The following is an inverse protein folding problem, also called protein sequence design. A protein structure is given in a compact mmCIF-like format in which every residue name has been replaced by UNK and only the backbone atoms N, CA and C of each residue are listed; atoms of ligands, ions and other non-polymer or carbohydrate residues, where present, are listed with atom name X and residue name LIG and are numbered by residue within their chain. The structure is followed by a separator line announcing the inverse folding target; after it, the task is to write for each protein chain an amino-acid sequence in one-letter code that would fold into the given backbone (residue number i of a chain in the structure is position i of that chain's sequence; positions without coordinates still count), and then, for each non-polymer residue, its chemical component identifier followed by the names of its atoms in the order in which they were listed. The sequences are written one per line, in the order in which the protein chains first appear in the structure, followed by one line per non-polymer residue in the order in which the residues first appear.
data_IF_599934798391
#
_entry.id   IF_599934798391
#
_cell.length_a   1.000
_cell.length_b   1.000
_cell.length_c   1.000
_cell.angle_alpha   90.00
_cell.angle_beta   90.00
_cell.angle_gamma   90.00
#
_symmetry.space_group_name_H-M   'P 1'
#
loop_
_entity.id
_entity.type
_entity.pdbx_description
1 polymer ?
#
# COMPACT_ATOMS: atom_id res chain seq x y z
N UNK A 1 -52.76 24.33 -15.03
CA UNK A 1 -51.87 23.96 -14.24
C UNK A 1 -50.59 22.78 -14.28
N UNK A 2 -49.63 22.82 -15.09
CA UNK A 2 -48.82 21.85 -15.06
C UNK A 2 -47.35 22.27 -14.30
N UNK A 3 -47.30 21.42 -13.27
CA UNK A 3 -46.14 21.20 -12.55
C UNK A 3 -45.22 20.46 -13.21
N UNK A 4 -44.03 21.03 -14.09
CA UNK A 4 -43.15 20.36 -14.55
C UNK A 4 -42.13 20.07 -13.09
N UNK A 5 -41.97 18.58 -12.97
CA UNK A 5 -40.99 18.54 -11.58
C UNK A 5 -39.41 18.16 -13.01
N UNK A 6 -38.50 19.10 -12.52
CA UNK A 6 -37.20 19.07 -12.53
C UNK A 6 -36.72 17.77 -11.73
N UNK A 7 -36.68 16.85 -12.73
CA UNK A 7 -35.59 15.46 -12.03
C UNK A 7 -34.32 15.62 -12.03
N UNK A 8 -33.63 16.62 -11.27
CA UNK A 8 -32.13 16.79 -11.36
C UNK A 8 -31.33 15.74 -11.04
N UNK A 9 -31.05 15.06 -13.05
CA UNK A 9 -30.60 13.52 -13.02
C UNK A 9 -28.86 14.28 -12.00
N UNK A 10 -28.67 13.83 -11.12
CA UNK A 10 -26.91 13.31 -10.39
C UNK A 10 -26.28 12.82 -11.44
N UNK A 11 -25.44 13.65 -12.43
CA UNK A 11 -24.40 13.43 -13.45
C UNK A 11 -23.46 12.70 -12.49
N UNK A 12 -23.48 11.06 -12.37
CA UNK A 12 -22.05 10.85 -12.26
C UNK A 12 -20.56 11.25 -12.70
N UNK A 13 -20.01 12.46 -12.37
CA UNK A 13 -18.75 12.53 -12.71
C UNK A 13 -17.73 11.52 -13.19
N UNK A 14 -18.17 10.23 -14.22
CA UNK A 14 -17.09 9.29 -14.28
C UNK A 14 -15.90 10.53 -15.05
N UNK A 15 -14.61 10.34 -14.16
CA UNK A 15 -13.38 10.97 -15.30
C UNK A 15 -12.73 10.23 -15.86
N UNK A 16 -13.15 10.23 -17.56
CA UNK A 16 -12.22 9.75 -18.15
C UNK A 16 -10.65 9.90 -18.23
N UNK A 17 -10.38 10.40 -17.46
CA UNK A 17 -8.89 10.34 -17.02
C UNK A 17 -8.37 9.94 -15.94
N UNK A 18 -7.15 9.26 -15.90
CA UNK A 18 -6.67 8.46 -14.83
C UNK A 18 -6.68 9.24 -13.80
N UNK A 19 -7.18 8.62 -12.34
CA UNK A 19 -6.92 9.53 -11.47
C UNK A 19 -5.31 9.76 -10.88
N UNK A 20 -4.93 11.21 -10.54
CA UNK A 20 -3.84 11.61 -10.14
C UNK A 20 -3.65 10.90 -8.44
N UNK A 21 -4.48 10.41 -7.82
CA UNK A 21 -4.37 10.14 -6.44
C UNK A 21 -4.82 8.45 -6.84
N UNK A 22 -3.94 7.59 -6.38
CA UNK A 22 -4.33 6.53 -5.92
C UNK A 22 -3.94 5.96 -4.35
N UNK A 23 -5.09 5.39 -3.67
CA UNK A 23 -5.34 4.88 -2.13
C UNK A 23 -5.47 3.28 -2.51
N UNK A 24 -4.81 2.69 -1.40
CA UNK A 24 -4.76 1.65 -1.08
C UNK A 24 -4.68 1.67 0.76
N UNK A 25 -5.76 0.98 1.15
CA UNK A 25 -5.75 0.60 2.58
C UNK A 25 -5.77 -0.44 2.94
N UNK A 26 -5.22 -1.16 3.78
CA UNK A 26 -5.30 -2.83 4.42
C UNK A 26 -5.19 -2.70 6.05
N UNK A 27 -5.86 -3.80 6.45
CA UNK A 27 -6.19 -4.32 8.00
C UNK A 27 -5.62 -6.11 8.21
N UNK A 28 -4.77 -5.87 9.28
CA UNK A 28 -4.20 -7.52 9.29
C UNK A 28 -4.13 -7.84 11.16
N UNK A 29 -4.63 -9.06 10.89
CA UNK A 29 -5.00 -9.61 12.41
C UNK A 29 -3.28 -9.38 12.71
N UNK A 30 -3.32 -9.29 14.15
CA UNK A 30 -1.96 -9.94 14.57
C UNK A 30 -1.37 -11.22 14.95
N UNK A 31 -2.19 -11.67 15.40
CA UNK A 31 -2.48 -12.96 15.76
C UNK A 31 -2.44 -14.26 15.01
N UNK A 32 -2.99 -13.59 12.99
CA UNK A 32 -2.82 -14.77 12.11
C UNK A 32 -1.37 -14.30 11.62
N UNK A 33 -0.89 -13.03 11.24
CA UNK A 33 0.64 -13.12 11.39
C UNK A 33 1.62 -14.00 12.32
N UNK A 34 1.18 -13.80 13.83
CA UNK A 34 2.15 -14.62 14.65
C UNK A 34 2.03 -16.36 14.62
N UNK A 35 0.66 -16.43 14.19
CA UNK A 35 0.72 -18.46 13.56
C UNK A 35 1.39 -18.78 12.31
N UNK A 36 1.56 -17.43 11.68
CA UNK A 36 1.90 -17.54 10.51
C UNK A 36 3.69 -17.85 10.39
N UNK A 37 4.03 -17.18 11.65
CA UNK A 37 5.76 -16.75 11.62
C UNK A 37 5.87 -17.97 12.60
N UNK A 38 5.28 -19.06 13.70
CA UNK A 38 5.36 -20.39 14.25
C UNK A 38 5.63 -21.55 13.60
N UNK A 39 5.10 -22.20 12.69
CA UNK A 39 5.75 -23.41 11.77
C UNK A 39 6.29 -22.89 10.54
N UNK A 40 6.19 -21.65 9.77
CA UNK A 40 6.77 -21.65 8.76
C UNK A 40 7.68 -20.82 8.79
N UNK A 41 7.81 -19.87 9.74
CA UNK A 41 8.07 -18.10 10.20
C UNK A 41 9.60 -18.17 9.12
N UNK A 42 10.83 -18.81 9.08
CA UNK A 42 11.98 -18.24 7.89
C UNK A 42 11.18 -18.54 6.38
N UNK A 43 10.55 -19.20 6.36
CA UNK A 43 10.27 -19.73 4.99
C UNK A 43 9.62 -18.50 4.24
N UNK A 44 8.41 -18.19 5.61
CA UNK A 44 7.27 -16.99 5.56
C UNK A 44 8.10 -15.73 5.34
N UNK A 45 8.50 -15.42 6.31
CA UNK A 45 9.53 -14.19 6.22
C UNK A 45 10.38 -13.90 4.99
N UNK A 46 10.81 -14.65 4.03
CA UNK A 46 11.91 -14.69 3.22
C UNK A 46 11.29 -14.72 1.64
N UNK A 47 9.93 -14.98 1.76
CA UNK A 47 8.84 -14.76 0.64
C UNK A 47 8.56 -13.53 0.95
N UNK A 48 8.10 -13.02 2.07
CA UNK A 48 7.20 -11.76 1.82
C UNK A 48 7.95 -10.83 2.31
N UNK A 49 9.11 -10.98 2.86
CA UNK A 49 9.34 -9.38 3.84
C UNK A 49 11.22 -9.87 2.88
N UNK A 50 11.54 -8.68 2.97
CA UNK A 50 13.17 -7.96 2.65
C UNK A 50 13.96 -8.36 4.16
N UNK A 51 15.60 -8.71 3.76
CA UNK A 51 16.17 -9.02 4.54
C UNK A 51 16.53 -7.99 6.19
N UNK A 52 16.01 -6.54 5.64
CA UNK A 52 16.55 -5.44 6.19
C UNK A 52 15.01 -4.99 6.79
N UNK A 53 13.56 -5.39 6.41
CA UNK A 53 12.16 -5.59 7.20
C UNK A 53 12.60 -6.74 7.86
N UNK A 54 12.82 -7.87 8.06
CA UNK A 54 13.27 -9.08 9.24
C UNK A 54 13.77 -8.68 10.21
N UNK A 55 15.11 -7.85 9.67
CA UNK A 55 16.03 -7.82 10.86
C UNK A 55 16.10 -6.88 11.64
N UNK A 56 14.37 -5.53 11.17
CA UNK A 56 13.97 -4.55 11.94
C UNK A 56 12.86 -5.38 13.00
N UNK A 57 12.11 -6.04 12.23
CA UNK A 57 11.24 -6.76 12.96
C UNK A 57 11.82 -7.72 14.05
N UNK A 58 12.52 -8.18 13.62
CA UNK A 58 13.64 -9.76 14.91
C UNK A 58 14.26 -8.48 15.83
N UNK A 59 14.82 -7.47 15.74
CA UNK A 59 14.99 -6.84 16.92
C UNK A 59 13.94 -5.78 18.01
N UNK A 60 13.11 -6.55 18.13
CA UNK A 60 11.68 -6.05 18.87
C UNK A 60 11.88 -7.36 19.86
N UNK A 61 11.31 -7.37 21.08
CA UNK A 61 11.06 -8.74 22.13
C UNK A 61 9.35 -9.08 22.03
N UNK A 62 8.82 -9.94 22.39
CA UNK A 62 7.96 -10.67 22.57
C UNK A 62 6.60 -9.94 21.73
N UNK A 63 5.59 -9.49 21.95
CA UNK A 63 4.60 -9.60 21.10
C UNK A 63 4.43 -8.46 19.77
N UNK A 64 5.46 -7.32 20.31
CA UNK A 64 6.14 -6.52 19.36
C UNK A 64 7.23 -6.66 18.17
N UNK A 65 7.45 -8.08 18.03
CA UNK A 65 7.73 -9.20 16.61
C UNK A 65 6.46 -8.91 16.00
N UNK A 66 5.62 -9.58 16.37
CA UNK A 66 4.19 -10.11 15.44
C UNK A 66 3.55 -8.97 14.83
N UNK A 67 3.20 -7.94 15.63
CA UNK A 67 2.68 -6.42 15.30
C UNK A 67 3.93 -6.10 14.27
N UNK A 68 5.22 -6.36 14.32
CA UNK A 68 5.98 -5.00 13.38
C UNK A 68 6.00 -6.05 12.04
N UNK A 69 5.37 -7.12 12.07
CA UNK A 69 5.60 -7.75 10.81
C UNK A 69 4.21 -7.67 10.09
N UNK A 70 2.94 -7.52 11.26
CA UNK A 70 2.12 -7.48 10.77
C UNK A 70 1.17 -5.84 9.96
N UNK A 71 2.03 -4.80 10.67
CA UNK A 71 2.15 -3.88 10.35
C UNK A 71 2.66 -3.47 8.96
N UNK A 72 4.07 -3.39 8.74
CA UNK A 72 4.37 -3.83 7.23
C UNK A 72 3.91 -4.93 6.12
N UNK A 73 3.26 -5.70 6.95
CA UNK A 73 2.65 -6.72 5.85
C UNK A 73 1.49 -6.11 5.19
N UNK A 74 0.47 -5.16 5.93
CA UNK A 74 -0.56 -4.34 5.59
C UNK A 74 -0.43 -3.29 4.98
N UNK A 75 0.72 -2.67 5.16
CA UNK A 75 1.54 -1.76 4.51
C UNK A 75 1.98 -2.45 2.86
N UNK A 76 2.33 -3.36 2.59
CA UNK A 76 2.94 -4.03 1.28
C UNK A 76 1.48 -4.49 0.72
N UNK A 77 0.34 -4.78 1.48
CA UNK A 77 -1.25 -4.36 0.81
C UNK A 77 -1.92 -3.87 0.17
N UNK A 78 -1.77 -2.33 1.06
CA UNK A 78 -1.95 -1.11 0.88
C UNK A 78 -0.94 -1.17 -0.07
N UNK A 79 -0.20 -1.16 -0.63
CA UNK A 79 0.84 -0.46 -1.80
C UNK A 79 0.11 -1.26 -3.25
N UNK A 80 -0.08 -2.46 -3.09
CA UNK A 80 -0.28 -3.67 -4.17
C UNK A 80 -2.13 -3.20 -4.39
N UNK A 81 -2.99 -2.53 -3.36
CA UNK A 81 -4.15 -2.02 -3.44
C UNK A 81 -3.99 -0.54 -4.13
N UNK A 82 -2.90 0.46 -3.97
CA UNK A 82 -2.85 1.09 -4.63
C UNK A 82 -2.47 1.46 -6.00
N UNK A 83 -1.24 0.38 -6.43
CA UNK A 83 -0.87 0.11 -7.92
C UNK A 83 -2.06 -0.67 -8.62
N UNK A 84 -2.76 -1.42 -7.79
CA UNK A 84 -3.48 -1.87 -8.67
C UNK A 84 -3.08 -2.82 -9.55
N UNK A 85 -2.32 -4.02 -9.73
CA UNK A 85 -1.54 -4.45 -10.66
C UNK A 85 -2.39 -5.54 -11.23
N UNK A 86 -2.72 -5.01 -12.76
CA UNK A 86 -3.62 -6.16 -13.92
C UNK A 86 -3.17 -7.62 -13.81
N UNK A 87 -3.61 -8.14 -13.10
CA UNK A 87 -2.91 -9.83 -13.22
C UNK A 87 -1.71 -10.02 -13.26
N UNK A 88 -0.64 -9.35 -12.90
CA UNK A 88 0.69 -9.32 -13.03
C UNK A 88 0.94 -9.77 -11.34
N UNK A 89 1.96 -10.71 -11.05
CA UNK A 89 2.29 -10.82 -10.22
C UNK A 89 3.59 -10.07 -10.06
N UNK A 90 3.11 -9.38 -8.41
CA UNK A 90 4.44 -8.36 -7.81
C UNK A 90 4.55 -9.58 -6.45
N UNK A 91 5.91 -9.88 -6.81
CA UNK A 91 7.00 -9.96 -5.63
C UNK A 91 7.05 -8.65 -4.57
N UNK A 92 6.46 -9.56 -3.30
CA UNK A 92 6.32 -8.75 -1.66
C UNK A 92 8.12 -8.33 -1.58
N UNK A 93 8.38 -8.95 -1.76
CA UNK A 93 10.20 -7.76 -1.29
C UNK A 93 10.29 -7.07 -2.36
N UNK A 94 9.47 -6.68 -3.35
CA UNK A 94 9.63 -5.73 -3.88
C UNK A 94 9.12 -4.80 -4.29
N UNK A 95 8.44 -4.79 -2.71
CA UNK A 95 7.28 -3.13 -1.73
C UNK A 95 8.35 -3.08 -0.39
N UNK A 96 9.47 -2.54 0.08
CA UNK A 96 10.27 -2.39 1.04
C UNK A 96 9.57 -1.27 1.95
N UNK A 97 9.58 -1.95 3.30
CA UNK A 97 8.86 -0.31 4.25
C UNK A 97 10.36 -0.41 5.00
N UNK A 98 10.37 0.82 5.00
CA UNK A 98 11.67 1.50 5.38
C UNK A 98 11.25 2.74 6.42
N UNK A 99 11.93 2.37 8.10
CA UNK A 99 11.72 3.06 8.89
C UNK A 99 13.07 4.10 9.14
N UNK A 100 12.74 5.13 9.12
CA UNK A 100 13.32 6.57 9.55
C UNK A 100 13.78 6.57 11.13
N UNK A 101 15.03 6.96 11.17
CA UNK A 101 15.44 7.41 12.34
C UNK A 101 14.46 8.44 13.22
N UNK A 102 13.46 9.43 12.37
CA UNK A 102 12.69 10.02 12.85
C UNK A 102 10.93 9.37 13.70
N UNK A 103 11.23 8.46 13.31
CA UNK A 103 10.34 6.97 13.35
C UNK A 103 9.05 7.39 12.44
N UNK A 104 8.76 7.99 11.36
CA UNK A 104 8.27 7.53 10.20
C UNK A 104 8.76 6.93 9.10
N UNK A 105 7.27 5.56 8.77
CA UNK A 105 7.97 4.80 7.59
C UNK A 105 7.92 5.63 6.28
N UNK A 106 8.58 4.62 5.08
CA UNK A 106 8.64 5.30 3.99
C UNK A 106 8.54 3.56 2.97
N UNK A 107 7.84 3.74 1.84
CA UNK A 107 7.69 2.99 0.79
C UNK A 107 9.04 2.87 -0.28
N UNK A 108 9.62 2.03 -0.40
CA UNK A 108 10.92 1.74 -1.13
C UNK A 108 10.16 0.91 -2.28
N UNK A 109 10.08 1.04 -3.75
CA UNK A 109 9.69 0.21 -4.66
C UNK A 109 10.72 -0.56 -5.15
N UNK A 110 10.76 -1.74 -5.78
CA UNK A 110 11.88 -2.62 -6.65
C UNK A 110 11.58 -3.24 -7.83
N UNK A 111 12.32 -3.78 -8.82
CA UNK A 111 11.76 -4.20 -9.54
C UNK A 111 10.49 -4.29 -10.21
N UNK A 112 9.57 -5.19 -10.19
CA UNK A 112 8.42 -4.96 -10.96
C UNK A 112 7.24 -3.70 -10.60
N UNK A 113 7.47 -3.80 -9.08
CA UNK A 113 6.46 -2.70 -8.70
C UNK A 113 6.79 -1.46 -8.64
N UNK A 114 8.22 -0.97 -8.70
CA UNK A 114 8.84 -0.02 -9.31
C UNK A 114 8.94 0.34 -10.91
N UNK A 115 8.81 -1.15 -11.68
CA UNK A 115 8.09 -0.40 -13.34
C UNK A 115 6.72 -0.36 -13.46
N UNK A 116 6.09 -0.71 -12.72
CA UNK A 116 4.52 -0.57 -12.86
C UNK A 116 4.35 1.29 -11.99
N UNK A 117 5.25 1.06 -11.27
CA UNK A 117 4.93 2.62 -10.60
C UNK A 117 5.02 3.79 -11.52
N UNK A 118 6.42 3.58 -12.65
CA UNK A 118 6.87 4.44 -13.32
C UNK A 118 5.95 4.48 -14.37
N UNK A 119 5.55 3.15 -14.70
CA UNK A 119 4.22 3.20 -16.50
C UNK A 119 3.02 4.04 -15.91
N UNK A 120 2.85 4.33 -14.90
CA UNK A 120 1.42 4.73 -14.42
C UNK A 120 1.83 6.40 -13.84
N UNK A 121 3.21 6.78 -14.01
CA UNK A 121 3.16 7.77 -13.74
C UNK A 121 3.26 8.46 -12.04
N UNK A 122 3.41 7.00 -11.48
CA UNK A 122 3.25 7.35 -10.00
C UNK A 122 5.18 7.98 -9.47
N UNK A 123 4.69 9.15 -8.85
CA UNK A 123 5.96 10.39 -8.61
C UNK A 123 6.07 10.23 -7.55
N UNK A 124 5.32 10.15 -5.86
CA UNK A 124 4.84 10.26 -4.57
C UNK A 124 4.02 8.98 -4.21
N UNK A 125 4.44 8.55 -2.99
CA UNK A 125 4.07 7.73 -2.03
C UNK A 125 3.68 8.15 -0.71
N UNK A 126 3.13 8.11 0.02
CA UNK A 126 2.67 8.55 1.51
C UNK A 126 2.62 7.25 2.49
N UNK A 127 2.61 6.75 3.28
CA UNK A 127 2.52 5.52 4.23
C UNK A 127 2.41 6.19 5.36
N UNK A 128 1.34 6.13 5.98
CA UNK A 128 0.97 6.08 7.19
C UNK A 128 0.31 4.32 7.99
N UNK A 129 0.94 4.01 8.81
CA UNK A 129 1.06 3.26 9.73
C UNK A 129 0.22 2.84 11.49
N UNK A 130 -0.70 2.13 11.45
CA UNK A 130 -1.17 2.11 12.47
C UNK A 130 -1.06 0.65 13.41
N UNK A 131 -1.18 0.52 14.81
CA UNK A 131 -1.14 -0.57 15.29
C UNK A 131 -2.01 -0.95 16.95
N UNK A 132 -2.85 -1.36 17.44
CA UNK A 132 -3.10 -1.80 18.61
C UNK A 132 -2.70 -3.15 18.88
N UNK A 133 -3.21 -3.66 19.79
CA UNK A 133 -3.19 -4.85 20.11
C UNK A 133 -3.81 -6.51 19.64
N UNK A 134 -4.61 -6.14 18.73
CA UNK A 134 -4.87 -7.58 17.90
C UNK A 134 -4.92 -6.95 16.28
N UNK A 135 -4.72 -5.38 15.85
CA UNK A 135 -4.65 -5.36 14.82
C UNK A 135 -3.80 -4.55 14.16
N UNK A 136 -2.60 -4.66 13.25
CA UNK A 136 -2.57 -3.75 12.30
C UNK A 136 -2.83 -3.24 11.17
N UNK A 137 -3.08 -1.90 10.70
CA UNK A 137 -3.45 -0.73 9.78
C UNK A 137 -2.43 -0.51 8.66
N UNK A 138 -2.95 0.00 7.44
CA UNK A 138 -1.70 0.92 6.59
C UNK A 138 -2.56 1.14 5.58
N UNK A 139 -2.30 2.75 5.16
CA UNK A 139 -3.09 3.80 4.18
C UNK A 139 -1.64 4.14 3.69
N UNK A 140 -1.85 3.70 2.31
CA UNK A 140 -0.84 4.50 1.60
C UNK A 140 -1.61 5.28 -0.20
N UNK A 141 -0.82 6.59 -0.32
CA UNK A 141 -1.50 7.47 -1.05
C UNK A 141 -0.57 7.76 -2.11
N UNK A 142 -0.49 7.39 -3.23
CA UNK A 142 0.24 7.77 -4.18
C UNK A 142 -0.35 8.66 -4.98
N UNK A 143 0.69 9.65 -5.28
CA UNK A 143 0.61 10.46 -6.75
C UNK A 143 1.10 10.30 -7.59
N UNK A 144 0.42 10.48 -9.12
CA UNK A 144 0.96 10.11 -10.38
C UNK A 144 0.77 11.63 -10.84
N UNK A 145 1.83 12.18 -11.87
CA UNK A 145 2.28 13.36 -12.26
C UNK A 145 0.86 13.51 -13.43
N UNK A 146 0.32 14.76 -12.96
CA UNK A 146 -0.69 14.90 -14.50
C UNK A 146 -0.23 14.96 -15.41
N UNK A 147 -0.69 14.48 -16.92
CA UNK A 147 -0.78 14.43 -17.84
C UNK A 147 -0.91 15.68 -18.50
N UNK A 148 0.31 16.75 -18.38
CA UNK A 148 0.20 18.14 -19.61
C UNK A 148 -0.20 17.76 -20.59
N UNK A 149 -1.00 17.27 -20.99
CA UNK A 149 -1.09 17.61 -22.75
C UNK A 149 -1.22 19.16 -23.00
N UNK A 150 0.28 19.55 -23.50
CA UNK A 150 -0.03 20.81 -24.48
C UNK A 150 -0.55 20.62 -25.28
N UNK A 151 -1.27 21.23 -25.90
CA UNK A 151 -2.34 21.66 -26.53
C UNK A 151 -1.10 22.99 -27.47
N UNK A 152 -0.91 21.99 -28.43
CA UNK A 152 -0.23 23.12 -29.53
C UNK A 152 -1.32 23.74 -30.00
N UNK A 153 -1.33 24.97 -30.16
CA UNK A 153 -2.52 25.96 -30.82
C UNK A 153 -1.97 26.13 -32.21
#
# INVERSE_FOLDING_TARGET
MRQNGTTSALRLLRTTRPDPIHVGVDIVSISEVAESLEPFGERYIRRVFTAREASYCRAATGSAVASRFAARFAAKEAVLKALRPNGSAIDWRSIEVCRHPSGWCDVVLHGRAASLATRRGINRIALSMSHDDSSATAVVVMQSAACVHHREQ
#
